data_IF_755947815346
#
_entry.id   IF_755947815346
#
_cell.length_a   1.000
_cell.length_b   1.000
_cell.length_c   1.000
_cell.angle_alpha   90.00
_cell.angle_beta   90.00
_cell.angle_gamma   90.00
#
_symmetry.space_group_name_H-M   'P 1'
#
loop_
_entity.id
_entity.type
_entity.pdbx_description
1 polymer ?
#
# COMPACT_ATOMS: atom_id res chain seq x y z
N UNK A 1 4.78 -16.26 5.67
CA UNK A 1 5.28 -15.44 5.62
C UNK A 1 4.68 -13.97 6.18
N UNK A 2 5.37 -12.99 6.71
CA UNK A 2 4.12 -11.87 7.42
C UNK A 2 5.08 -10.92 6.41
N UNK A 3 4.57 -10.78 5.29
CA UNK A 3 5.00 -10.03 4.21
C UNK A 3 4.57 -8.30 4.70
N UNK A 4 5.37 -7.33 4.19
CA UNK A 4 4.32 -6.23 4.27
C UNK A 4 2.81 -5.67 3.41
N UNK A 5 3.58 -5.88 2.12
CA UNK A 5 2.60 -6.01 0.85
C UNK A 5 2.24 -7.46 0.24
N UNK A 6 1.44 -7.95 -0.30
CA UNK A 6 1.44 -8.73 -0.95
C UNK A 6 0.06 -8.86 -1.58
N UNK A 7 0.26 -8.96 -3.25
CA UNK A 7 -1.13 -8.77 -4.09
C UNK A 7 -1.02 -10.53 -4.80
N UNK A 8 -2.30 -10.86 -5.01
CA UNK A 8 -2.15 -12.03 -6.18
C UNK A 8 -3.38 -12.12 -6.93
N UNK A 9 -3.18 -12.34 -7.98
CA UNK A 9 -4.24 -12.71 -9.35
C UNK A 9 -4.51 -14.12 -9.73
N UNK A 10 -5.88 -14.22 -9.73
CA UNK A 10 -6.44 -15.49 -10.26
C UNK A 10 -5.87 -16.17 -11.39
N UNK A 11 -5.54 -16.86 -11.78
CA UNK A 11 -4.97 -17.34 -13.11
C UNK A 11 -5.85 -17.67 -14.29
N UNK A 12 -5.58 -16.58 -15.17
CA UNK A 12 -6.22 -16.62 -16.26
C UNK A 12 -5.39 -17.18 -17.71
N UNK A 13 -6.45 -18.33 -18.21
CA UNK A 13 -5.55 -18.46 -20.07
C UNK A 13 -5.12 -17.14 -20.65
N UNK A 14 -3.93 -17.90 -21.33
CA UNK A 14 -3.46 -16.18 -21.73
C UNK A 14 -3.03 -17.15 -23.09
N UNK A 15 -3.27 -17.23 -24.78
CA UNK A 15 -2.63 -17.77 -26.00
C UNK A 15 -1.45 -18.11 -25.77
N UNK A 16 -0.87 -19.34 -25.96
CA UNK A 16 0.39 -19.90 -26.04
C UNK A 16 1.33 -20.26 -24.74
N UNK A 17 0.25 -19.99 -23.91
CA UNK A 17 1.10 -20.01 -21.85
C UNK A 17 1.09 -21.44 -22.00
N UNK A 18 2.40 -22.35 -21.44
CA UNK A 18 2.10 -23.75 -21.30
C UNK A 18 1.71 -23.97 -20.22
N UNK A 19 1.38 -23.26 -19.28
CA UNK A 19 0.17 -23.53 -18.08
C UNK A 19 -1.21 -23.63 -18.46
N UNK A 20 -1.62 -23.44 -19.87
CA UNK A 20 -3.05 -23.88 -20.09
C UNK A 20 -3.14 -25.52 -20.25
N UNK A 21 -2.11 -26.11 -20.88
CA UNK A 21 -1.69 -27.64 -20.69
C UNK A 21 -1.43 -28.67 -19.79
N UNK A 22 -1.66 -27.62 -18.50
CA UNK A 22 -1.86 -28.90 -17.38
C UNK A 22 -3.36 -29.22 -16.79
N UNK A 23 -3.65 -30.40 -16.68
CA UNK A 23 -4.04 -30.89 -16.43
C UNK A 23 -5.28 -30.46 -15.33
N UNK A 24 -6.50 -30.65 -14.65
CA UNK A 24 -6.91 -30.50 -13.48
C UNK A 24 -7.00 -28.75 -13.10
N UNK A 25 -7.53 -27.71 -14.30
CA UNK A 25 -7.88 -26.67 -13.73
C UNK A 25 -8.69 -26.22 -12.94
N UNK A 26 -8.28 -25.89 -11.69
CA UNK A 26 -9.26 -25.06 -10.63
C UNK A 26 -10.48 -24.33 -11.27
N UNK A 27 -11.06 -24.57 -10.89
CA UNK A 27 -12.56 -23.74 -11.02
C UNK A 27 -12.62 -22.42 -10.83
N UNK A 28 -13.53 -21.67 -11.54
CA UNK A 28 -13.09 -20.18 -11.49
C UNK A 28 -14.01 -19.59 -9.94
N UNK A 29 -14.87 -20.41 -9.47
CA UNK A 29 -15.23 -20.04 -7.96
C UNK A 29 -14.64 -20.37 -7.19
N UNK A 30 -13.48 -21.43 -7.35
CA UNK A 30 -12.60 -22.08 -6.07
C UNK A 30 -11.38 -21.26 -6.14
N UNK A 31 -11.33 -20.52 -7.48
CA UNK A 31 -10.24 -19.41 -7.77
C UNK A 31 -10.40 -18.14 -6.56
N UNK A 32 -11.40 -17.62 -6.84
CA UNK A 32 -11.98 -16.20 -6.12
C UNK A 32 -12.04 -16.57 -4.86
N UNK A 33 -12.63 -17.66 -4.13
CA UNK A 33 -12.52 -17.90 -2.86
C UNK A 33 -11.23 -17.80 -2.22
N UNK A 34 -10.57 -18.81 -3.00
CA UNK A 34 -8.71 -18.33 -2.72
C UNK A 34 -8.43 -17.25 -2.66
N UNK A 35 -8.86 -16.53 -3.73
CA UNK A 35 -8.70 -14.92 -3.65
C UNK A 35 -8.63 -14.18 -2.78
N UNK A 36 -9.98 -14.64 -2.51
CA UNK A 36 -10.85 -13.84 -1.32
C UNK A 36 -10.11 -13.96 0.23
N UNK A 37 -9.65 -15.22 -0.06
CA UNK A 37 -9.18 -15.66 1.30
C UNK A 37 -7.57 -15.43 1.68
N UNK A 38 -6.84 -14.98 1.06
CA UNK A 38 -5.82 -14.70 0.88
C UNK A 38 -5.66 -13.11 0.54
N UNK A 39 -6.65 -12.48 0.10
CA UNK A 39 -6.08 -11.16 0.76
C UNK A 39 -6.95 -10.22 1.60
N UNK A 40 -7.80 -11.49 2.60
CA UNK A 40 -8.29 -10.84 3.84
C UNK A 40 -6.96 -11.25 4.85
N UNK A 41 -6.71 -12.42 4.81
CA UNK A 41 -5.27 -12.64 5.74
C UNK A 41 -3.93 -11.50 5.77
N UNK A 42 -3.96 -11.23 4.31
CA UNK A 42 -3.06 -10.38 3.97
C UNK A 42 -3.60 -8.45 4.83
N UNK A 43 -4.79 -8.27 4.36
CA UNK A 43 -5.37 -7.12 4.95
C UNK A 43 -4.48 -6.96 6.52
N UNK A 44 -4.96 -8.09 7.36
CA UNK A 44 -5.11 -8.30 8.73
C UNK A 44 -3.33 -8.28 8.89
N UNK A 45 -2.77 -8.97 8.30
CA UNK A 45 -1.31 -8.69 8.32
C UNK A 45 -0.55 -7.20 8.50
N UNK A 46 -0.96 -6.35 7.02
CA UNK A 46 -0.76 -4.96 6.90
C UNK A 46 -1.01 -4.45 8.02
N UNK A 47 -2.42 -4.70 8.39
CA UNK A 47 -2.94 -3.65 9.45
C UNK A 47 -2.49 -3.90 10.78
N UNK A 48 -2.04 -5.09 11.19
CA UNK A 48 -1.18 -5.23 12.48
C UNK A 48 0.37 -4.58 12.50
N UNK A 49 1.02 -4.98 11.23
CA UNK A 49 2.10 -3.67 11.06
C UNK A 49 2.25 -2.75 10.94
N UNK A 50 0.46 -1.99 10.76
CA UNK A 50 0.71 -0.64 10.67
C UNK A 50 0.64 -0.24 11.79
N UNK A 51 -0.45 -1.09 12.66
CA UNK A 51 -0.43 -0.58 13.93
C UNK A 51 0.96 -0.24 14.73
N UNK A 52 1.92 -1.21 14.34
CA UNK A 52 3.01 -1.50 15.05
C UNK A 52 4.08 -0.05 14.92
N UNK A 53 3.79 0.46 13.82
CA UNK A 53 4.68 1.86 13.21
C UNK A 53 4.23 3.35 14.01
N UNK A 54 2.92 3.05 14.77
CA UNK A 54 2.31 4.42 15.43
C UNK A 54 3.13 4.65 16.94
N UNK A 55 3.40 6.05 16.63
CA UNK A 55 4.58 6.44 17.28
C UNK A 55 5.88 6.26 16.74
N UNK A 56 6.64 5.56 15.98
CA UNK A 56 7.73 5.77 15.42
C UNK A 56 8.09 6.38 14.54
N UNK A 57 9.58 6.97 14.30
CA UNK A 57 10.50 7.77 13.90
C UNK A 57 10.53 7.30 12.28
N UNK A 58 10.12 8.25 11.32
CA UNK A 58 10.32 7.43 9.62
C UNK A 58 10.89 8.76 8.84
N UNK A 59 11.46 8.83 8.13
CA UNK A 59 12.15 9.63 7.11
C UNK A 59 11.35 9.40 6.00
N UNK A 60 10.46 10.42 5.37
CA UNK A 60 9.69 10.67 4.42
C UNK A 60 10.16 11.84 3.12
N UNK A 61 9.63 10.92 1.95
CA UNK A 61 9.96 12.58 1.12
C UNK A 61 8.96 12.41 0.82
N UNK A 62 8.47 14.19 0.65
CA UNK A 62 7.29 14.95 0.44
C UNK A 62 6.94 15.03 -1.06
N UNK A 63 6.10 14.84 -1.49
CA UNK A 63 5.60 14.61 -3.24
C UNK A 63 4.71 15.90 -2.94
N UNK A 64 3.96 16.14 -2.42
CA UNK A 64 2.66 17.63 -2.66
C UNK A 64 2.56 18.16 -1.31
N UNK A 65 2.01 19.28 -1.19
CA UNK A 65 1.76 19.59 -0.75
C UNK A 65 0.48 20.65 -0.93
N UNK A 66 -0.89 19.90 0.12
CA UNK A 66 -2.15 20.12 0.01
C UNK A 66 -2.20 21.85 0.38
N UNK A 67 -3.05 22.77 -0.28
CA UNK A 67 -3.21 23.83 -0.23
C UNK A 67 -4.21 24.67 0.53
N UNK A 68 -5.39 23.82 0.97
CA UNK A 68 -6.41 23.95 1.82
C UNK A 68 -5.98 23.56 3.08
N UNK A 69 -5.08 22.58 3.35
CA UNK A 69 -4.98 21.86 4.78
C UNK A 69 -3.49 21.60 4.88
N UNK A 70 -3.18 22.25 6.12
CA UNK A 70 -1.86 21.98 7.17
C UNK A 70 -1.57 20.44 7.05
N UNK A 71 -1.81 19.70 5.56
CA UNK A 71 -1.12 18.66 5.13
C UNK A 71 -0.19 18.41 4.06
N UNK A 72 1.03 17.38 4.29
CA UNK A 72 1.57 17.40 3.11
C UNK A 72 1.34 15.54 2.74
N UNK A 73 1.35 14.84 1.70
CA UNK A 73 1.65 13.78 0.82
C UNK A 73 2.96 13.46 1.26
N UNK A 74 3.32 12.45 1.37
CA UNK A 74 4.28 12.08 0.97
C UNK A 74 4.21 10.53 1.38
N UNK A 75 5.95 9.84 1.04
CA UNK A 75 6.22 8.38 0.80
C UNK A 75 7.39 8.23 1.57
N UNK A 76 7.23 6.59 2.40
CA UNK A 76 8.02 6.24 2.87
C UNK A 76 9.09 5.83 2.07
N UNK A 77 10.31 5.11 2.47
CA UNK A 77 11.59 4.33 1.72
C UNK A 77 10.92 3.11 1.11
N UNK A 78 9.77 2.50 1.49
CA UNK A 78 9.09 0.97 1.08
C UNK A 78 7.72 1.49 0.17
N UNK A 79 7.54 2.94 -0.20
CA UNK A 79 6.35 3.18 -0.65
C UNK A 79 6.78 3.51 -2.45
N UNK A 80 6.10 3.04 -3.38
CA UNK A 80 6.68 3.65 -4.80
C UNK A 80 5.61 4.70 -4.86
N UNK A 81 6.28 6.20 -5.79
CA UNK A 81 5.14 6.59 -6.09
C UNK A 81 4.34 5.77 -6.78
N UNK A 82 2.88 6.71 -6.76
CA UNK A 82 1.16 6.43 -7.35
C UNK A 82 1.06 4.96 -7.38
N UNK A 83 1.55 4.15 -6.79
CA UNK A 83 1.20 2.78 -6.80
C UNK A 83 0.83 2.41 -5.48
N UNK A 84 2.20 2.80 -4.14
CA UNK A 84 1.54 2.27 -3.35
C UNK A 84 1.02 3.79 -2.34
N UNK A 85 0.42 3.15 -0.86
CA UNK A 85 -0.28 4.25 -0.11
C UNK A 85 0.98 5.00 0.39
N UNK A 86 0.22 6.10 0.67
CA UNK A 86 0.68 7.08 0.94
C UNK A 86 0.63 7.36 2.90
N UNK A 87 1.65 8.82 2.66
CA UNK A 87 2.02 8.64 4.42
C UNK A 87 1.11 10.45 4.35
N UNK A 88 0.21 10.59 5.20
CA UNK A 88 -0.30 11.77 5.79
C UNK A 88 0.53 12.77 6.40
N UNK A 89 1.22 13.56 6.66
CA UNK A 89 1.97 14.79 7.63
C UNK A 89 0.65 15.72 8.03
N UNK A 90 0.38 15.71 9.42
CA UNK A 90 -0.16 16.83 9.72
C UNK A 90 0.75 18.18 10.09
N UNK A 91 -0.25 19.01 10.57
CA UNK A 91 0.50 20.23 11.63
C UNK A 91 2.04 20.87 10.67
N UNK A 92 2.14 20.29 9.82
CA UNK A 92 3.19 21.19 8.85
C UNK A 92 3.16 22.35 8.88
N UNK A 93 4.10 23.19 9.24
CA UNK A 93 5.02 24.21 8.59
C UNK A 93 5.20 25.06 7.52
N UNK A 94 4.71 24.94 6.50
CA UNK A 94 4.44 24.92 4.80
C UNK A 94 6.04 26.24 4.45
N UNK A 95 6.53 26.78 5.50
CA UNK A 95 7.66 27.94 5.60
C UNK A 95 8.75 26.85 5.52
N UNK A 96 8.63 25.69 5.78
CA UNK A 96 10.19 24.90 6.38
C UNK A 96 10.12 23.88 5.46
N UNK A 97 9.14 23.70 4.85
CA UNK A 97 9.02 22.29 4.02
C UNK A 97 8.71 22.72 2.80
N UNK A 98 9.37 21.88 1.74
CA UNK A 98 8.92 21.45 0.30
C UNK A 98 8.92 20.71 -0.14
N UNK A 99 7.78 20.70 -1.50
CA UNK A 99 7.86 19.29 -2.04
C UNK A 99 9.73 18.63 -2.53
N UNK A 100 9.86 17.41 -2.27
CA UNK A 100 11.07 17.21 -2.89
C UNK A 100 12.07 17.10 -1.93
N UNK A 101 12.21 17.70 -0.82
CA UNK A 101 12.69 17.53 0.69
C UNK A 101 11.94 16.33 1.37
N UNK A 102 13.28 15.93 1.95
CA UNK A 102 13.33 14.65 2.97
C UNK A 102 13.38 15.27 4.14
N UNK A 103 12.34 15.51 5.05
CA UNK A 103 12.60 15.94 6.13
C UNK A 103 12.41 14.55 7.11
N UNK A 104 13.39 14.67 8.60
CA UNK A 104 12.81 13.49 9.11
C UNK A 104 12.20 14.14 10.40
N UNK A 105 10.51 13.45 10.40
CA UNK A 105 9.06 14.05 10.82
C UNK A 105 9.41 13.47 12.40
N UNK A 106 9.65 13.94 13.30
CA UNK A 106 9.41 13.28 14.49
C UNK A 106 8.15 12.58 15.15
N UNK A 107 7.00 12.91 14.22
CA UNK A 107 5.60 12.45 14.83
C UNK A 107 4.82 12.08 13.52
N UNK A 108 4.76 11.31 13.46
CA UNK A 108 4.09 10.45 12.46
C UNK A 108 2.48 10.05 12.99
N UNK A 109 0.85 10.82 12.85
CA UNK A 109 0.07 10.21 12.69
C UNK A 109 0.04 9.67 11.19
N UNK A 110 0.54 8.17 11.35
CA UNK A 110 0.16 7.21 9.78
C UNK A 110 -1.34 6.69 9.82
N UNK A 111 -2.12 8.10 9.04
CA UNK A 111 -3.71 7.94 8.68
C UNK A 111 -3.23 6.96 7.29
N UNK A 112 -2.97 5.36 7.74
CA UNK A 112 -3.33 4.46 7.01
C UNK A 112 -5.25 4.33 6.33
N UNK A 113 -5.51 5.11 5.14
CA UNK A 113 -6.66 4.50 3.93
C UNK A 113 -6.36 3.29 4.17
N UNK A 114 -7.44 2.20 4.33
CA UNK A 114 -7.45 0.76 3.58
C UNK A 114 -6.96 1.18 2.16
N UNK A 115 -6.27 0.04 1.44
CA UNK A 115 -6.18 0.13 0.27
C UNK A 115 -7.41 -0.42 -0.35
N UNK A 116 -8.28 1.12 -0.76
CA UNK A 116 -9.65 0.75 -1.61
C UNK A 116 -8.32 0.58 -3.16
N UNK A 117 -8.65 -0.96 -3.41
CA UNK A 117 -8.35 -1.49 -4.71
C UNK A 117 -9.35 -1.30 -5.04
N UNK A 118 -8.54 0.37 -6.43
CA UNK A 118 -9.77 0.82 -7.95
C UNK A 118 -9.63 -0.99 -8.31
N UNK A 119 -11.12 -1.17 -8.20
CA UNK A 119 -11.14 -2.25 -9.47
C UNK A 119 -11.31 -1.41 -10.40
N UNK A 120 -10.31 -1.79 -11.47
CA UNK A 120 -10.51 -1.39 -12.92
C UNK A 120 -11.99 -2.16 -13.34
#
# INVERSE_FOLDING_TARGET
>A
AQLDRVGCFTYSPVEGATANDLPDHVPEEIKQERYERFMEVQQEISAAKLQKRIGQKMTVLVDSLEDEFPVAVARSCADAPEIDGNVFVEDIDKSVIKAGEKPILTTLVCIHRPLQFCTL
#
